data_IF_616196550314
#
_entry.id   IF_616196550314
#
_cell.length_a   1.000
_cell.length_b   1.000
_cell.length_c   1.000
_cell.angle_alpha   90.00
_cell.angle_beta   90.00
_cell.angle_gamma   90.00
#
_symmetry.space_group_name_H-M   'P 1'
#
loop_
_entity.id
_entity.type
_entity.pdbx_description
1 polymer ?
#
# COMPACT_ATOMS: atom_id res chain seq x y z
N UNK A 1 -5.13 24.01 7.73
CA UNK A 1 -5.90 23.41 6.03
C UNK A 1 -7.34 24.04 6.40
N UNK A 2 -7.84 24.33 5.39
CA UNK A 2 -9.25 24.53 5.68
C UNK A 2 -10.15 23.19 6.09
N UNK A 3 -11.52 23.39 6.67
CA UNK A 3 -12.08 22.03 6.92
C UNK A 3 -12.28 21.61 5.92
N UNK A 4 -13.03 21.73 4.65
CA UNK A 4 -12.65 21.58 3.03
C UNK A 4 -12.03 20.51 2.68
N UNK A 5 -10.76 20.70 3.22
CA UNK A 5 -9.65 20.55 2.23
C UNK A 5 -9.58 19.16 3.68
N UNK A 6 -9.19 19.00 4.81
CA UNK A 6 -9.02 18.48 5.89
C UNK A 6 -10.24 16.78 5.71
N UNK A 7 -11.24 17.44 5.00
CA UNK A 7 -12.55 16.27 4.51
C UNK A 7 -12.20 15.71 3.65
N UNK A 8 -11.08 16.14 2.78
CA UNK A 8 -10.77 15.78 1.56
C UNK A 8 -9.57 14.79 1.47
N UNK A 9 -9.03 14.96 2.64
CA UNK A 9 -7.63 14.19 2.95
C UNK A 9 -7.85 13.29 3.91
N UNK A 10 -9.10 13.49 4.36
CA UNK A 10 -9.40 12.20 5.72
C UNK A 10 -9.88 10.94 4.31
N UNK A 11 -10.74 11.66 3.54
CA UNK A 11 -11.22 10.77 2.48
C UNK A 11 -10.58 9.97 1.67
N UNK A 12 -9.44 10.66 1.11
CA UNK A 12 -8.68 10.39 -0.23
C UNK A 12 -7.59 9.47 0.81
N UNK A 13 -7.55 9.34 2.06
CA UNK A 13 -6.42 8.88 3.01
C UNK A 13 -6.17 7.42 2.48
N UNK A 14 -6.72 6.43 1.88
CA UNK A 14 -6.86 5.18 1.71
C UNK A 14 -5.98 5.21 0.14
N UNK A 15 -6.22 5.96 -0.77
CA UNK A 15 -5.88 5.88 -1.90
C UNK A 15 -4.62 6.74 -1.83
N UNK A 16 -4.13 7.59 -1.27
CA UNK A 16 -2.89 8.53 -0.86
C UNK A 16 -1.89 7.29 -0.16
N UNK A 17 -2.01 6.50 0.55
CA UNK A 17 -1.68 5.32 1.62
C UNK A 17 -1.33 4.40 0.41
N UNK A 18 -1.88 4.06 -0.49
CA UNK A 18 -1.77 3.11 -1.31
C UNK A 18 -0.84 3.26 -2.15
N UNK A 19 -1.14 4.55 -2.92
CA UNK A 19 -0.60 4.79 -4.25
C UNK A 19 0.77 5.94 -4.01
N UNK A 20 0.77 6.51 -3.01
CA UNK A 20 2.67 7.77 -2.76
C UNK A 20 3.75 6.93 -2.36
N UNK A 21 4.48 7.50 -2.80
CA UNK A 21 5.76 7.48 -2.75
C UNK A 21 6.26 8.87 -2.06
N UNK A 22 5.94 8.66 -0.94
CA UNK A 22 7.26 10.16 -0.18
C UNK A 22 8.27 10.33 -0.78
N UNK A 23 8.98 9.41 -1.06
CA UNK A 23 10.31 9.98 -0.96
C UNK A 23 10.77 10.70 -2.53
N UNK A 24 9.35 10.27 -2.98
CA UNK A 24 9.34 11.26 -4.86
C UNK A 24 9.11 12.63 -3.91
N UNK A 25 8.26 12.77 -3.31
CA UNK A 25 7.61 14.34 -2.95
C UNK A 25 8.38 15.17 -1.70
N UNK A 26 8.87 14.60 -1.01
CA UNK A 26 9.84 15.41 -0.14
C UNK A 26 10.37 16.51 -0.68
N UNK A 27 11.41 16.06 -1.21
CA UNK A 27 12.34 17.22 -2.09
C UNK A 27 11.75 18.31 -2.49
N UNK A 28 10.31 18.27 -3.03
CA UNK A 28 9.62 19.82 -3.58
C UNK A 28 8.70 20.39 -2.25
N UNK A 29 8.08 19.37 -1.28
CA UNK A 29 7.91 19.75 -0.20
C UNK A 29 8.75 20.47 0.69
N UNK A 30 10.01 20.59 0.58
CA UNK A 30 10.95 21.03 1.74
C UNK A 30 11.22 22.24 1.13
N UNK A 31 11.60 22.13 -0.54
CA UNK A 31 11.98 23.85 -1.15
C UNK A 31 10.80 24.60 -0.69
N UNK A 32 9.72 24.44 0.04
CA UNK A 32 8.30 24.83 0.08
C UNK A 32 8.29 25.25 1.52
N UNK A 33 9.40 24.89 2.08
CA UNK A 33 9.53 24.44 3.70
C UNK A 33 7.69 24.03 4.46
N UNK A 34 7.47 22.77 3.49
CA UNK A 34 6.54 22.63 4.84
C UNK A 34 6.76 21.59 5.97
N UNK A 35 7.69 21.08 5.84
CA UNK A 35 8.49 20.20 7.24
C UNK A 35 9.50 20.67 7.72
N UNK A 36 9.63 20.88 8.95
CA UNK A 36 11.19 20.74 9.18
C UNK A 36 11.96 19.80 9.26
N UNK A 37 13.36 19.77 9.04
CA UNK A 37 14.34 18.67 8.93
C UNK A 37 13.84 17.66 9.59
N UNK A 38 13.80 17.74 10.94
CA UNK A 38 13.40 16.73 11.95
C UNK A 38 12.51 16.20 11.18
N UNK A 39 11.16 16.68 10.96
CA UNK A 39 10.02 16.09 10.63
C UNK A 39 10.23 15.49 9.37
N UNK A 40 11.05 15.74 8.37
CA UNK A 40 11.45 14.70 7.19
C UNK A 40 12.07 13.73 7.73
N UNK A 41 13.11 13.85 8.11
CA UNK A 41 13.75 12.38 9.15
C UNK A 41 12.69 11.67 9.21
N UNK A 42 11.81 12.23 10.50
CA UNK A 42 10.79 10.98 11.58
C UNK A 42 10.44 10.32 10.18
N UNK A 43 10.01 11.14 8.94
CA UNK A 43 9.08 10.61 7.86
C UNK A 43 9.72 9.96 6.57
N UNK A 44 10.87 9.71 6.23
CA UNK A 44 11.85 9.24 5.90
C UNK A 44 12.68 8.27 6.60
N UNK A 45 12.28 8.22 7.16
CA UNK A 45 13.54 7.35 8.31
C UNK A 45 12.73 5.81 8.39
N UNK A 46 11.63 5.66 8.25
CA UNK A 46 10.47 4.61 8.41
C UNK A 46 11.02 3.67 6.87
N UNK A 47 11.37 2.02 7.07
CA UNK A 47 11.67 1.59 5.69
C UNK A 47 10.59 1.64 5.30
N UNK A 48 9.47 1.42 5.61
CA UNK A 48 8.17 0.98 5.18
C UNK A 48 7.34 2.06 4.08
N UNK A 49 7.19 2.44 2.94
CA UNK A 49 6.46 3.23 2.24
C UNK A 49 5.05 3.52 2.12
N UNK A 50 4.04 2.83 2.99
CA UNK A 50 3.13 2.99 3.55
C UNK A 50 3.38 3.69 5.24
N UNK A 51 4.36 3.48 6.16
CA UNK A 51 3.86 3.82 7.05
C UNK A 51 5.06 5.59 7.01
N UNK A 52 6.01 5.95 5.93
CA UNK A 52 6.28 7.15 5.64
C UNK A 52 5.03 7.79 4.93
N UNK A 53 3.75 7.46 4.34
CA UNK A 53 2.89 7.57 3.84
C UNK A 53 1.98 8.56 4.79
N UNK A 54 1.43 7.21 5.89
CA UNK A 54 0.58 7.79 7.24
C UNK A 54 0.84 9.01 7.93
N UNK A 55 2.84 9.14 8.17
CA UNK A 55 3.03 9.91 9.16
C UNK A 55 3.41 11.54 8.04
N UNK A 56 3.46 11.05 6.69
CA UNK A 56 3.25 12.31 6.48
C UNK A 56 2.05 13.09 6.56
N UNK A 57 0.90 12.36 6.00
CA UNK A 57 -0.28 12.80 6.27
C UNK A 57 -0.88 13.22 7.15
N UNK A 58 -0.93 12.57 8.45
CA UNK A 58 -1.26 13.06 10.12
C UNK A 58 0.10 14.25 10.68
N UNK A 59 0.98 14.57 9.83
CA UNK A 59 1.52 15.77 10.26
C UNK A 59 1.30 16.49 9.34
N UNK A 60 0.75 16.28 7.80
CA UNK A 60 -0.07 17.26 6.93
C UNK A 60 -1.64 17.78 7.18
N UNK A 61 -2.40 16.99 7.98
CA UNK A 61 -3.29 17.51 8.45
C UNK A 61 -3.29 18.73 9.92
N UNK A 62 -2.28 18.53 10.31
CA UNK A 62 -1.86 19.67 11.55
C UNK A 62 -1.21 21.10 10.87
N UNK A 63 -0.80 20.76 9.63
CA UNK A 63 -0.13 22.03 8.56
C UNK A 63 -1.69 23.32 8.19
N UNK A 64 -0.39 24.33 7.51
CA UNK A 64 -1.88 25.74 6.96
C UNK A 64 -2.32 25.26 6.07
N UNK A 65 -2.95 26.16 5.16
CA UNK A 65 -3.51 25.75 3.59
C UNK A 65 -2.54 26.38 3.07
N UNK A 66 -1.42 27.21 3.06
CA UNK A 66 -0.37 27.07 2.29
C UNK A 66 0.53 26.05 2.28
N UNK A 67 0.70 24.99 3.37
CA UNK A 67 1.46 24.02 3.10
C UNK A 67 0.52 22.88 2.48
N UNK A 68 -1.11 22.46 2.49
CA UNK A 68 -1.41 21.76 2.16
C UNK A 68 -1.84 21.78 0.45
N UNK A 69 -1.41 23.34 0.18
CA UNK A 69 -1.53 24.03 -0.98
C UNK A 69 -0.27 23.47 -1.97
N UNK A 70 1.16 23.79 -1.26
CA UNK A 70 2.49 23.08 -1.79
C UNK A 70 2.43 21.25 -1.73
N UNK A 71 1.84 20.76 -0.91
CA UNK A 71 1.42 19.07 -1.19
C UNK A 71 0.68 18.97 -2.38
N UNK A 72 -0.77 19.40 -2.83
CA UNK A 72 -1.01 19.52 -3.99
C UNK A 72 -0.26 19.30 -5.26
N UNK A 73 0.49 20.63 -5.26
CA UNK A 73 1.47 21.62 -6.11
C UNK A 73 2.24 19.55 -6.57
N UNK A 74 2.77 19.27 -5.90
CA UNK A 74 3.60 18.03 -5.58
C UNK A 74 3.16 16.92 -6.29
N UNK A 75 1.82 16.77 -5.33
CA UNK A 75 1.23 15.59 -5.90
C UNK A 75 0.98 15.58 -7.81
N UNK A 76 0.27 17.10 -8.08
CA UNK A 76 -0.25 17.44 -9.43
C UNK A 76 1.37 17.14 -10.41
N UNK A 77 2.68 17.35 -9.85
CA UNK A 77 3.49 17.53 -10.32
C UNK A 77 3.66 16.11 -11.02
N UNK A 78 4.11 14.73 -9.59
CA UNK A 78 4.53 13.49 -9.48
C UNK A 78 3.35 12.35 -9.61
N UNK A 79 2.16 12.46 -9.02
CA UNK A 79 1.26 11.86 -9.03
C UNK A 79 -0.18 12.43 -9.83
N UNK A 80 -0.01 13.11 -11.18
CA UNK A 80 -1.15 13.63 -11.44
C UNK A 80 -2.90 13.25 -11.28
N UNK A 81 -2.86 11.81 -11.32
CA UNK A 81 -3.83 10.68 -11.06
C UNK A 81 -4.55 11.10 -9.18
N UNK A 82 -3.21 10.76 -8.51
CA UNK A 82 -3.86 10.90 -7.46
C UNK A 82 -4.27 12.65 -6.60
N UNK A 83 -3.36 13.66 -7.59
CA UNK A 83 -4.48 14.95 -7.67
C UNK A 83 -5.61 15.52 -8.45
N UNK A 84 -5.77 13.97 -8.72
CA UNK A 84 -6.88 14.16 -9.68
C UNK A 84 -8.35 13.49 -8.86
N UNK A 85 -7.76 12.51 -7.99
CA UNK A 85 -8.76 12.08 -7.36
C UNK A 85 -8.54 12.92 -5.85
N UNK A 86 -7.54 13.48 -5.76
CA UNK A 86 -7.46 14.46 -4.04
C UNK A 86 -8.45 15.72 -4.38
N UNK A 87 -8.57 16.22 -6.06
CA UNK A 87 -9.82 17.47 -5.74
C UNK A 87 -10.83 17.22 -6.80
N UNK A 88 -11.02 16.08 -7.49
CA UNK A 88 -12.33 15.41 -8.03
C UNK A 88 -13.92 15.62 -6.92
N UNK A 89 -15.09 15.30 -7.73
CA UNK A 89 -16.16 15.11 -6.75
C UNK A 89 -15.83 13.78 -5.78
N UNK A 90 -16.62 14.69 -3.96
CA UNK A 90 -16.22 13.71 -3.53
C UNK A 90 -17.14 12.14 -3.29
N UNK A 91 -17.97 11.94 -4.02
CA UNK A 91 -18.67 10.89 -3.51
C UNK A 91 -17.81 9.68 -4.94
N UNK A 92 -17.13 10.09 -5.66
CA UNK A 92 -16.24 9.03 -6.52
C UNK A 92 -14.90 8.80 -5.55
N UNK A 93 -14.41 9.89 -4.30
CA UNK A 93 -13.39 9.22 -3.66
C UNK A 93 -13.34 8.63 -2.61
N UNK A 94 -15.18 8.49 -2.35
CA UNK A 94 -15.63 7.24 -1.50
C UNK A 94 -15.91 5.99 -1.87
N UNK A 95 -16.33 5.76 -3.17
CA UNK A 95 -16.16 4.49 -3.72
C UNK A 95 -15.16 3.86 -4.14
N UNK A 96 -14.35 4.79 -4.35
CA UNK A 96 -12.58 4.37 -4.79
C UNK A 96 -12.17 3.82 -3.42
N UNK A 97 -12.18 4.48 -2.66
CA UNK A 97 -11.65 4.66 -1.21
C UNK A 97 -12.67 2.86 -0.81
N UNK A 98 -13.79 2.79 -0.92
CA UNK A 98 -14.38 1.86 -0.21
C UNK A 98 -13.66 0.16 -1.16
N UNK A 99 -13.97 0.00 -2.17
CA UNK A 99 -13.34 -0.77 -3.45
C UNK A 99 -11.94 -1.31 -2.92
N UNK A 100 -11.24 -0.03 -2.95
CA UNK A 100 -9.69 -0.11 -2.47
C UNK A 100 -9.50 -1.45 -0.63
N UNK A 101 -10.55 -0.76 0.19
CA UNK A 101 -10.12 -1.50 1.02
C UNK A 101 -10.95 -2.78 1.46
N UNK A 102 -11.69 -2.86 0.04
CA UNK A 102 -12.70 -4.93 0.47
C UNK A 102 -11.67 -6.06 -0.22
N UNK A 103 -11.18 -4.92 -1.25
CA UNK A 103 -10.22 -6.02 -2.02
C UNK A 103 -8.99 -6.48 -1.38
N UNK A 104 -8.53 -5.93 -0.42
CA UNK A 104 -7.26 -6.70 0.05
C UNK A 104 -7.51 -7.27 1.53
N UNK A 105 -9.02 -7.16 1.83
CA UNK A 105 -9.14 -7.13 3.44
C UNK A 105 -8.84 -8.61 3.64
N UNK A 106 -8.76 -9.84 2.93
CA UNK A 106 -8.62 -10.92 3.64
C UNK A 106 -7.12 -11.27 3.32
N UNK A 107 -6.11 -11.21 2.21
CA UNK A 107 -4.88 -11.15 2.45
C UNK A 107 -4.40 -10.20 3.80
N UNK A 108 -5.06 -9.61 4.51
CA UNK A 108 -4.67 -8.45 5.50
C UNK A 108 -4.92 -8.51 6.84
N UNK A 109 -6.57 -9.50 6.95
CA UNK A 109 -6.91 -10.03 7.52
C UNK A 109 -5.88 -11.66 8.02
N UNK A 110 -5.76 -12.36 6.62
CA UNK A 110 -4.74 -13.78 6.59
C UNK A 110 -3.47 -13.15 7.01
N UNK A 111 -3.12 -12.02 7.05
CA UNK A 111 -1.40 -11.21 6.95
C UNK A 111 0.17 -12.20 8.00
N UNK A 112 -0.46 -12.60 9.52
CA UNK A 112 0.12 -13.65 10.03
C UNK A 112 0.13 -14.79 9.82
N UNK A 113 -0.89 -15.33 9.22
CA UNK A 113 -1.09 -16.66 8.55
C UNK A 113 -0.27 -16.70 7.79
N UNK A 114 -0.08 -16.00 6.57
CA UNK A 114 0.80 -16.15 5.12
C UNK A 114 2.10 -15.81 6.07
N UNK A 115 2.41 -15.06 6.67
CA UNK A 115 3.60 -14.69 6.74
C UNK A 115 4.02 -16.09 7.82
N UNK A 116 3.41 -17.09 8.20
CA UNK A 116 3.94 -18.32 8.71
C UNK A 116 3.96 -19.60 7.94
N UNK A 117 3.02 -19.24 6.80
CA UNK A 117 2.93 -20.45 5.95
C UNK A 117 3.72 -20.96 4.59
N UNK A 118 3.63 -19.12 4.32
CA UNK A 118 4.68 -19.13 3.15
C UNK A 118 5.65 -18.89 2.96
N UNK A 119 6.68 -19.05 2.12
CA UNK A 119 7.60 -17.81 1.72
C UNK A 119 7.86 -17.55 0.24
N UNK A 120 8.02 -16.22 0.34
CA UNK A 120 8.25 -15.67 -0.54
C UNK A 120 9.00 -15.78 -2.13
N UNK A 121 10.15 -16.50 -1.29
CA UNK A 121 10.99 -16.84 -2.47
C UNK A 121 10.86 -17.82 -3.30
N UNK A 122 9.35 -18.59 -3.15
CA UNK A 122 8.66 -19.97 -3.61
C UNK A 122 7.45 -18.64 -4.41
N UNK A 123 6.98 -17.82 -4.19
CA UNK A 123 5.42 -16.96 -4.66
C UNK A 123 6.26 -16.52 -5.41
N UNK A 124 7.44 -15.62 -5.31
CA UNK A 124 8.14 -14.57 -6.49
C UNK A 124 8.28 -15.06 -7.91
N UNK A 125 8.55 -16.57 -8.26
CA UNK A 125 8.56 -16.92 -9.68
C UNK A 125 7.77 -16.45 -10.24
N UNK A 126 6.51 -17.04 -9.63
CA UNK A 126 4.99 -16.92 -10.43
C UNK A 126 4.28 -15.21 -10.44
N UNK A 127 4.70 -14.93 -9.56
CA UNK A 127 4.49 -13.10 -9.69
C UNK A 127 4.89 -12.24 -10.77
N UNK A 128 6.20 -12.78 -10.71
CA UNK A 128 7.39 -12.32 -11.75
C UNK A 128 6.57 -12.49 -13.08
N UNK A 129 5.84 -13.77 -13.33
CA UNK A 129 5.82 -13.82 -14.26
C UNK A 129 4.52 -13.57 -14.99
N UNK A 130 3.48 -12.66 -14.01
CA UNK A 130 2.58 -12.21 -14.30
C UNK A 130 2.95 -10.35 -14.42
N UNK A 131 4.37 -9.67 -14.47
CA UNK A 131 5.05 -8.93 -14.27
C UNK A 131 4.45 -7.56 -13.28
N UNK A 132 3.98 -8.50 -12.21
CA UNK A 132 3.70 -7.63 -10.74
C UNK A 132 4.44 -6.76 -10.27
N UNK A 133 5.69 -7.38 -10.28
CA UNK A 133 6.96 -6.64 -9.63
C UNK A 133 7.69 -6.20 -10.60
N UNK A 134 8.78 -5.10 -10.05
CA UNK A 134 9.74 -4.87 -10.87
C UNK A 134 10.76 -5.85 -10.41
N UNK A 135 12.38 -5.47 -10.83
CA UNK A 135 13.77 -5.72 -10.40
C UNK A 135 13.58 -5.43 -9.18
N UNK A 136 13.72 -4.30 -8.86
CA UNK A 136 14.11 -3.63 -8.05
C UNK A 136 12.98 -4.11 -6.17
N UNK A 137 12.08 -4.27 -6.74
CA UNK A 137 10.61 -4.98 -5.68
C UNK A 137 11.38 -6.45 -5.54
N UNK A 138 11.29 -7.07 -6.75
CA UNK A 138 11.95 -8.74 -6.16
C UNK A 138 13.08 -8.50 -5.20
N UNK A 139 14.31 -7.69 -5.57
CA UNK A 139 15.36 -7.91 -5.09
C UNK A 139 15.43 -7.75 -3.39
N UNK A 140 14.24 -6.58 -3.26
CA UNK A 140 14.06 -5.80 -2.01
C UNK A 140 13.37 -6.73 -1.24
N UNK A 141 12.54 -7.85 -1.59
CA UNK A 141 11.89 -9.06 -0.87
C UNK A 141 13.15 -10.39 -0.72
N UNK A 142 13.55 -10.63 -1.89
CA UNK A 142 14.71 -11.62 -1.77
C UNK A 142 16.00 -11.55 -0.71
N UNK A 143 16.49 -10.32 -0.49
CA UNK A 143 17.68 -9.78 0.36
C UNK A 143 17.02 -9.93 1.52
N UNK A 144 15.96 -10.08 2.16
CA UNK A 144 15.22 -10.67 3.24
C UNK A 144 15.98 -11.44 3.88
N UNK A 145 16.09 -11.89 5.19
CA UNK A 145 17.14 -13.40 6.39
C UNK A 145 15.91 -13.87 6.60
N UNK A 146 15.28 -14.53 5.93
CA UNK A 146 14.29 -15.51 6.64
C UNK A 146 12.82 -15.96 5.86
N UNK A 147 12.53 -16.51 6.10
CA UNK A 147 10.94 -17.00 4.76
C UNK A 147 9.70 -16.13 5.66
N UNK A 148 9.98 -15.71 7.00
CA UNK A 148 8.77 -15.00 7.61
C UNK A 148 8.94 -13.39 7.29
N UNK A 149 10.02 -12.86 7.31
CA UNK A 149 10.88 -11.55 6.83
C UNK A 149 10.35 -11.42 5.51
N UNK A 150 10.53 -12.31 4.86
CA UNK A 150 10.83 -12.09 2.90
C UNK A 150 9.39 -11.92 3.08
N UNK A 151 8.53 -13.07 3.46
CA UNK A 151 6.90 -13.19 3.03
C UNK A 151 5.95 -11.44 3.86
N UNK A 152 6.73 -11.02 4.66
CA UNK A 152 6.58 -9.73 5.16
C UNK A 152 6.78 -8.54 4.29
N UNK A 153 8.04 -8.72 3.73
CA UNK A 153 8.43 -7.79 2.74
C UNK A 153 7.74 -7.82 1.69
N UNK A 154 7.30 -9.30 0.90
CA UNK A 154 6.12 -9.15 -0.29
C UNK A 154 4.64 -8.68 0.12
N UNK A 155 3.97 -8.85 1.22
CA UNK A 155 2.92 -8.41 1.68
C UNK A 155 2.77 -6.90 1.50
N UNK A 156 3.79 -6.45 2.47
CA UNK A 156 4.27 -4.80 2.56
C UNK A 156 4.11 -3.98 0.90
N UNK A 157 4.98 -4.78 0.28
CA UNK A 157 4.42 -4.69 -1.45
C UNK A 157 3.27 -4.79 -2.13
N UNK A 158 2.56 -5.79 -1.68
CA UNK A 158 1.46 -5.57 -2.15
C UNK A 158 0.16 -5.05 -1.95
N UNK A 159 0.64 -4.47 -0.50
CA UNK A 159 -0.51 -3.53 0.35
C UNK A 159 -0.18 -2.17 -0.71
N UNK A 160 0.68 -1.86 -1.61
CA UNK A 160 1.18 -0.91 -2.40
C UNK A 160 1.08 -0.97 -4.00
N UNK A 161 0.29 -2.23 -4.31
CA UNK A 161 -0.08 -2.70 -5.68
C UNK A 161 -1.62 -2.50 -5.88
N UNK A 162 -1.93 -2.58 -7.57
CA UNK A 162 -3.53 -2.13 -7.86
C UNK A 162 -4.17 -3.67 -7.43
N UNK A 163 -5.42 -3.54 -7.17
CA UNK A 163 -6.14 -4.86 -7.04
C UNK A 163 -5.90 -6.03 -7.78
N UNK A 164 -6.00 -6.02 -9.08
CA UNK A 164 -5.79 -7.04 -9.93
C UNK A 164 -4.36 -7.65 -10.13
N UNK A 165 -3.26 -7.39 -8.59
CA UNK A 165 -2.05 -8.25 -8.59
C UNK A 165 -2.32 -9.40 -7.47
N UNK A 166 -3.96 -8.68 -6.54
CA UNK A 166 -3.98 -9.80 -5.85
C UNK A 166 -4.46 -11.12 -6.29
N UNK A 167 -5.49 -10.85 -7.05
CA UNK A 167 -5.29 -12.09 -7.79
C UNK A 167 -4.20 -12.92 -8.30
N UNK A 168 -3.37 -12.29 -8.96
CA UNK A 168 -1.65 -12.88 -9.10
C UNK A 168 -0.94 -13.57 -7.69
N UNK A 169 -1.26 -13.04 -6.63
CA UNK A 169 -0.79 -13.69 -5.75
C UNK A 169 -1.82 -14.92 -5.32
N UNK A 170 -2.94 -14.89 -5.54
CA UNK A 170 -3.89 -15.78 -4.95
C UNK A 170 -3.49 -17.48 -6.13
N UNK A 171 -3.36 -17.17 -7.16
CA UNK A 171 -2.95 -17.84 -8.55
C UNK A 171 -1.75 -18.26 -7.74
N UNK A 172 -0.42 -17.65 -7.44
CA UNK A 172 0.74 -18.31 -7.32
C UNK A 172 0.56 -18.93 -5.68
N UNK A 173 -0.14 -18.60 -4.80
CA UNK A 173 -0.42 -19.23 -3.55
C UNK A 173 -1.22 -20.53 -4.11
N UNK A 174 -2.33 -20.77 -5.15
CA UNK A 174 -2.85 -21.75 -5.42
C UNK A 174 -1.85 -23.11 -5.56
N UNK A 175 -0.81 -22.46 -6.97
CA UNK A 175 0.35 -23.52 -7.27
C UNK A 175 1.40 -24.01 -6.61
N UNK A 176 1.39 -22.77 -5.56
CA UNK A 176 3.17 -23.62 -4.55
C UNK A 176 2.44 -24.08 -3.00
N UNK A 177 1.49 -23.23 -3.10
CA UNK A 177 0.60 -23.49 -1.02
C UNK A 177 -0.47 -23.90 -1.36
N UNK A 178 -1.37 -25.33 -1.99
CA UNK A 178 -3.39 -25.17 -2.45
C UNK A 178 -4.09 -24.96 -1.16
N UNK A 179 -3.34 -26.07 -0.05
CA UNK A 179 -4.06 -25.96 0.99
C UNK A 179 -3.91 -24.40 1.85
N UNK A 180 -2.82 -23.82 1.79
CA UNK A 180 -3.65 -21.84 2.14
C UNK A 180 -4.43 -21.16 1.23
N UNK A 181 -3.95 -21.86 0.08
CA UNK A 181 -5.15 -21.18 -0.63
C UNK A 181 -6.97 -21.61 -0.73
N UNK A 182 -6.44 -22.57 -0.09
CA UNK A 182 -8.02 -23.15 0.37
C UNK A 182 -8.57 -22.44 1.28
N UNK A 183 -7.56 -22.32 2.48
CA UNK A 183 -8.01 -21.85 3.67
C UNK A 183 -7.92 -19.91 3.50
N UNK A 184 -7.60 -19.51 2.55
CA UNK A 184 -8.05 -18.29 1.78
C UNK A 184 -9.17 -17.59 1.45
N UNK A 185 -9.54 -18.91 0.71
CA UNK A 185 -10.94 -18.92 0.07
C UNK A 185 -12.22 -19.11 0.50
N UNK A 186 -11.84 -19.78 1.71
CA UNK A 186 -12.91 -20.92 2.20
C UNK A 186 -13.49 -21.76 1.14
N UNK A 187 -12.49 -22.40 0.50
CA UNK A 187 -13.12 -23.71 -0.09
C UNK A 187 -12.97 -25.01 0.53
N UNK A 188 -12.05 -25.11 1.27
CA UNK A 188 -11.66 -25.97 2.11
C UNK A 188 -12.46 -26.62 3.07
N UNK A 189 -13.42 -25.99 3.04
CA UNK A 189 -14.29 -26.41 4.43
C UNK A 189 -15.96 -27.41 3.79
N UNK A 190 -15.90 -27.95 2.59
CA UNK A 190 -16.62 -28.94 2.23
C UNK A 190 -16.69 -30.16 1.69
N UNK A 191 -15.24 -30.49 2.57
CA UNK A 191 -15.14 -31.70 2.48
C UNK A 191 -14.71 -33.17 3.72
N UNK A 192 -15.48 -32.22 4.71
CA UNK A 192 -15.55 -33.40 5.77
C UNK A 192 -16.58 -33.13 6.69
N UNK A 193 -17.64 -33.13 6.23
CA UNK A 193 -18.66 -33.96 7.18
C UNK A 193 -19.30 -34.77 6.32
N UNK A 194 -18.45 -36.26 6.72
CA UNK A 194 -19.12 -37.49 6.17
C UNK A 194 -19.01 -38.55 7.58
N UNK A 195 -19.21 -38.37 8.91
CA UNK A 195 -18.72 -39.39 9.67
C UNK A 195 -20.33 -39.62 10.56
#
# INVERSE_FOLDING_TARGET
>A
MKPRDKERLIKCRPILIRALDVVTIIPDLRKKSVFSREEEDLITKDARRRHQTIKLLDMLEKKRTEDYSAFKDALETHYPHLFLSLTGPLDEIEEDAKNLEEEWSVVQQARTFLMEEIDAATVLPYMRKGNYFNREEVHKVVRQHGSRTRTEALLDLMEMKPPEVYDGLLEAIAECYPHVYLQLTGQGDDATTTR
#
